data_IF_533938340226
#
_entry.id   IF_533938340226
#
_cell.length_a   1.000
_cell.length_b   1.000
_cell.length_c   1.000
_cell.angle_alpha   90.00
_cell.angle_beta   90.00
_cell.angle_gamma   90.00
#
_symmetry.space_group_name_H-M   'P 1'
#
loop_
_entity.id
_entity.type
_entity.pdbx_description
1 polymer ?
#
# COMPACT_ATOMS: atom_id res chain seq x y z
N UNK A 1 -2.38 17.28 -15.14
CA UNK A 1 -2.97 16.48 -14.11
C UNK A 1 -2.65 14.74 -14.53
N UNK A 2 -2.65 14.01 -13.76
CA UNK A 2 -2.33 12.72 -13.84
C UNK A 2 -3.60 12.06 -14.44
N UNK A 3 -3.82 11.73 -15.36
CA UNK A 3 -5.16 11.06 -15.58
C UNK A 3 -5.32 10.08 -14.29
N UNK A 4 -6.55 9.75 -13.86
CA UNK A 4 -6.73 9.17 -12.58
C UNK A 4 -6.90 7.42 -13.04
N UNK A 5 -6.02 6.74 -12.52
CA UNK A 5 -6.46 5.40 -12.71
C UNK A 5 -7.68 4.81 -12.60
N UNK A 6 -8.26 3.99 -13.58
CA UNK A 6 -9.99 3.77 -13.19
C UNK A 6 -9.84 3.02 -12.21
N UNK A 7 -9.07 2.00 -11.26
CA UNK A 7 -9.15 1.73 -9.93
C UNK A 7 -9.28 2.00 -8.90
N UNK A 8 -8.53 3.67 -8.90
CA UNK A 8 -8.86 4.87 -7.80
C UNK A 8 -10.60 5.64 -8.07
N UNK A 9 -11.03 5.38 -9.32
CA UNK A 9 -12.10 6.16 -9.47
C UNK A 9 -13.21 4.55 -9.25
N UNK A 10 -13.05 3.88 -9.49
CA UNK A 10 -14.07 2.48 -8.86
C UNK A 10 -14.09 2.23 -7.25
N UNK A 11 -12.79 2.98 -6.96
CA UNK A 11 -12.68 2.43 -5.59
C UNK A 11 -12.89 3.98 -4.73
N UNK A 12 -13.01 4.68 -5.45
CA UNK A 12 -13.34 6.06 -4.81
C UNK A 12 -13.34 6.33 -3.37
N UNK A 13 -13.86 5.82 -2.59
CA UNK A 13 -13.43 5.78 -0.86
C UNK A 13 -12.62 5.21 -0.33
N UNK A 14 -11.53 4.53 -1.08
CA UNK A 14 -10.55 3.69 -0.33
C UNK A 14 -9.08 4.39 -1.25
N UNK A 15 -8.98 5.62 -2.02
CA UNK A 15 -7.78 5.66 -2.83
C UNK A 15 -6.36 5.42 -2.14
N UNK A 16 -6.31 6.46 -0.43
CA UNK A 16 -5.48 6.64 -0.01
C UNK A 16 -5.19 4.65 0.34
N UNK A 17 -5.54 3.79 0.48
CA UNK A 17 -5.65 2.29 0.88
C UNK A 17 -5.29 2.08 -0.70
N UNK A 18 -5.76 2.28 -1.72
CA UNK A 18 -4.72 1.79 -2.91
C UNK A 18 -3.40 2.21 -3.40
N UNK A 19 -3.53 3.70 -2.94
CA UNK A 19 -1.63 4.50 -3.43
C UNK A 19 -0.80 3.84 -2.13
N UNK A 20 -1.22 3.61 -1.06
CA UNK A 20 -0.34 2.81 -0.09
C UNK A 20 0.15 1.26 -0.22
N UNK A 21 -1.04 1.32 -0.59
CA UNK A 21 -0.77 -0.73 -1.15
C UNK A 21 0.17 -1.10 -2.79
N UNK A 22 0.30 0.35 -3.66
CA UNK A 22 0.61 0.63 -5.00
C UNK A 22 2.36 0.60 -4.13
N UNK A 23 2.60 1.53 -3.59
CA UNK A 23 3.93 2.02 -2.94
C UNK A 23 4.64 1.00 -2.09
N UNK A 24 3.99 0.48 -1.86
CA UNK A 24 4.59 -0.91 -0.46
C UNK A 24 4.85 -2.05 -1.74
N UNK A 25 4.04 -2.18 -2.86
CA UNK A 25 4.07 -3.38 -3.71
C UNK A 25 4.96 -2.89 -4.47
N UNK A 26 5.23 -1.80 -5.35
CA UNK A 26 6.06 -1.29 -6.32
C UNK A 26 7.54 -1.12 -5.59
N UNK A 27 7.61 -0.68 -4.75
CA UNK A 27 9.11 -0.99 -3.68
C UNK A 27 9.97 -2.01 -3.60
N UNK A 28 9.35 -3.33 -3.55
CA UNK A 28 10.22 -4.70 -2.96
C UNK A 28 10.67 -4.84 -2.16
N UNK A 29 10.44 -3.75 -1.18
CA UNK A 29 11.11 -3.95 0.03
C UNK A 29 10.58 -2.73 1.10
N UNK A 30 10.91 -3.26 2.28
CA UNK A 30 10.44 -2.50 3.53
C UNK A 30 10.16 -1.33 3.48
N UNK A 31 9.57 -0.01 3.65
CA UNK A 31 9.14 1.09 3.64
C UNK A 31 9.14 1.33 5.24
N UNK A 32 9.76 2.92 5.25
CA UNK A 32 9.36 3.89 6.33
C UNK A 32 7.72 4.08 6.53
N UNK A 33 7.18 4.97 7.11
CA UNK A 33 6.00 5.64 7.41
C UNK A 33 6.08 6.60 6.09
N UNK A 34 7.29 7.92 6.55
CA UNK A 34 7.37 8.79 5.49
C UNK A 34 7.80 8.65 4.02
N UNK A 35 8.25 7.67 3.82
CA UNK A 35 8.56 7.13 2.36
C UNK A 35 7.05 6.89 2.04
N UNK A 36 6.65 5.99 2.68
CA UNK A 36 4.96 5.63 2.25
C UNK A 36 4.31 6.48 1.94
N UNK A 37 4.18 7.44 2.68
CA UNK A 37 3.51 8.77 2.24
C UNK A 37 3.97 9.56 1.21
N UNK A 38 5.23 9.65 0.85
CA UNK A 38 5.72 10.40 -0.13
C UNK A 38 5.26 9.82 -1.62
N UNK A 39 5.89 8.45 -1.83
CA UNK A 39 5.81 7.61 -3.14
C UNK A 39 4.27 7.14 -3.14
N UNK A 40 3.22 7.21 -2.33
CA UNK A 40 1.91 7.24 -2.08
C UNK A 40 1.18 8.43 -2.51
N UNK A 41 1.61 9.66 -2.61
CA UNK A 41 1.32 10.89 -2.33
C UNK A 41 0.29 11.12 -1.34
N UNK A 42 0.60 10.41 -0.07
CA UNK A 42 -0.74 10.99 1.01
C UNK A 42 0.12 11.28 2.18
N UNK A 43 -0.97 11.73 2.81
CA UNK A 43 -0.55 12.30 4.44
C UNK A 43 -1.48 11.67 5.18
N UNK A 44 -0.64 11.28 6.39
CA UNK A 44 -1.18 10.54 7.57
C UNK A 44 -1.48 9.17 7.53
N UNK A 45 -0.47 8.55 6.73
CA UNK A 45 -0.59 7.03 6.23
C UNK A 45 -0.38 6.12 7.71
N UNK A 46 -0.14 6.63 8.76
CA UNK A 46 -0.16 5.62 9.93
C UNK A 46 -1.30 4.86 10.89
N UNK A 47 -2.41 5.74 10.83
CA UNK A 47 -3.45 4.90 11.40
C UNK A 47 -3.86 3.77 10.22
N UNK A 48 -3.83 3.85 8.81
CA UNK A 48 -4.10 3.08 7.81
C UNK A 48 -2.97 1.89 7.60
N UNK A 49 -1.49 2.35 7.79
CA UNK A 49 -0.96 0.92 8.47
C UNK A 49 -0.93 0.11 9.63
N UNK A 50 -1.40 0.92 10.15
CA UNK A 50 -1.50 0.03 11.61
C UNK A 50 -2.95 -0.71 11.53
N UNK A 51 -3.66 0.17 11.07
CA UNK A 51 -4.89 -0.89 10.43
C UNK A 51 -4.27 -1.82 9.63
N UNK A 52 -3.93 -1.75 8.54
CA UNK A 52 -3.45 -2.83 7.54
C UNK A 52 -2.65 -4.27 8.16
N UNK A 53 -1.69 -3.36 9.44
CA UNK A 53 -0.86 -4.55 10.10
C UNK A 53 -1.63 -5.38 10.95
N UNK A 54 -2.47 -4.89 11.33
CA UNK A 54 -3.35 -5.76 12.20
C UNK A 54 -4.42 -6.67 11.74
N UNK A 55 -4.45 -6.31 10.23
CA UNK A 55 -5.53 -7.51 9.49
C UNK A 55 -4.24 -8.44 8.70
N UNK A 56 -3.19 -8.05 9.05
CA UNK A 56 -1.92 -9.05 8.25
C UNK A 56 -1.73 -9.13 6.78
N UNK A 57 -2.36 -7.61 6.80
CA UNK A 57 -2.33 -7.20 5.02
C UNK A 57 -0.91 -6.42 5.04
N UNK A 58 -0.11 -6.12 6.06
CA UNK A 58 1.25 -5.54 6.08
C UNK A 58 2.16 -6.14 7.51
N UNK A 59 3.00 -6.37 6.89
CA UNK A 59 4.34 -6.40 7.67
C UNK A 59 4.89 -5.38 8.38
N UNK A 60 5.06 -5.35 10.16
CA UNK A 60 5.75 -4.45 10.59
C UNK A 60 7.06 -5.02 10.94
N UNK A 61 8.12 -4.28 10.30
CA UNK A 61 9.79 -4.59 10.79
C UNK A 61 9.69 -3.29 11.94
N UNK A 62 10.37 -3.45 13.14
CA UNK A 62 10.55 -3.05 14.67
C UNK A 62 11.95 -2.22 13.74
N UNK A 63 11.96 -0.78 14.66
CA UNK A 63 13.48 -0.51 14.54
C UNK A 63 12.90 1.26 14.65
N UNK A 64 13.98 1.75 14.83
CA UNK A 64 13.74 3.55 14.71
C UNK A 64 14.21 4.40 13.33
N UNK A 65 13.18 4.29 12.62
CA UNK A 65 12.11 4.31 12.03
C UNK A 65 11.20 2.57 11.90
N UNK A 66 9.94 2.51 12.59
CA UNK A 66 9.68 1.23 12.13
C UNK A 66 9.64 1.45 10.04
N UNK A 67 9.39 0.16 10.04
CA UNK A 67 9.61 -0.15 8.29
C UNK A 67 8.21 -1.31 8.09
N UNK A 68 7.26 -0.98 7.14
CA UNK A 68 6.14 -1.66 6.52
C UNK A 68 6.75 -2.43 5.36
N UNK A 69 6.34 -3.46 5.03
CA UNK A 69 6.33 -4.32 4.05
C UNK A 69 4.89 -5.07 3.65
N UNK A 70 4.70 -5.38 2.39
CA UNK A 70 3.45 -6.37 2.44
C UNK A 70 3.70 -7.80 2.81
N UNK A 71 2.93 -8.73 3.21
CA UNK A 71 2.63 -9.59 3.24
C UNK A 71 2.48 -10.70 2.28
N UNK A 72 3.25 -10.81 1.61
CA UNK A 72 2.78 -11.97 0.72
C UNK A 72 2.57 -13.33 0.73
N UNK A 73 2.62 -13.18 1.92
CA UNK A 73 2.11 -14.85 2.36
C UNK A 73 0.78 -15.05 2.55
N UNK A 74 0.31 -14.29 2.74
CA UNK A 74 -0.92 -13.91 3.15
C UNK A 74 -2.04 -14.05 1.52
N UNK A 75 -3.11 -14.94 1.59
CA UNK A 75 -3.80 -15.25 -0.03
C UNK A 75 -4.83 -14.20 -0.48
N UNK A 76 -5.20 -13.56 0.32
CA UNK A 76 -5.69 -12.05 -0.59
C UNK A 76 -4.78 -11.03 -0.47
N UNK A 77 -3.44 -10.86 0.22
CA UNK A 77 -3.04 -9.81 -0.75
C UNK A 77 -1.72 -10.11 -1.93
N UNK A 78 -1.74 -11.37 -2.35
CA UNK A 78 -1.10 -12.02 -3.10
C UNK A 78 -2.76 -11.78 -4.42
N UNK A 79 -3.72 -12.18 -4.29
CA UNK A 79 -4.59 -11.83 -5.11
C UNK A 79 -5.11 -10.05 -5.43
N UNK A 80 -5.08 -9.25 -4.49
CA UNK A 80 -4.58 -7.77 -4.56
C UNK A 80 -3.37 -7.78 -5.30
N UNK A 81 -2.52 -8.03 -5.58
CA UNK A 81 -1.16 -7.57 -6.44
C UNK A 81 -1.30 -7.98 -7.69
N UNK A 82 -1.68 -9.45 -7.35
CA UNK A 82 -2.63 -9.46 -9.10
C UNK A 82 -3.38 -8.91 -9.92
N UNK A 83 -4.57 -8.38 -9.13
CA UNK A 83 -5.39 -7.45 -9.59
C UNK A 83 -4.56 -5.96 -10.55
N UNK A 84 -4.05 -5.52 -8.99
CA UNK A 84 -3.35 -4.21 -9.51
C UNK A 84 -2.21 -4.19 -10.69
N UNK A 85 -1.18 -5.94 -10.98
CA UNK A 85 -0.62 -5.74 -11.95
C UNK A 85 -0.94 -5.97 -13.75
N UNK A 86 -2.35 -6.73 -13.01
CA UNK A 86 -3.08 -6.67 -14.20
C UNK A 86 -4.37 -5.74 -15.15
N UNK A 87 -4.59 -5.26 -14.22
CA UNK A 87 -4.97 -3.90 -14.35
C UNK A 87 -4.04 -2.95 -14.59
N UNK A 88 -2.72 -2.80 -14.76
CA UNK A 88 -1.96 -1.53 -15.13
C UNK A 88 -1.85 -0.39 -13.87
N UNK A 89 -2.05 -1.00 -12.68
CA UNK A 89 -2.22 0.20 -11.28
C UNK A 89 -0.48 -0.23 -10.52
N UNK A 90 0.10 -1.36 -11.07
CA UNK A 90 1.87 -1.48 -10.32
C UNK A 90 1.93 -1.89 -11.65
#
# INVERSE_FOLDING_TARGET
MMERHPLEELFRGSRKTLRVLRALLAAGGPLTKYAVENEAAVYDAGPLLDRLARIGVVKVIDGKPRRYTVNLDNPLVRAVEKLMRETGYL
#
